data_IF_718471843402
#
_entry.id   IF_718471843402
#
_cell.length_a   1.000
_cell.length_b   1.000
_cell.length_c   1.000
_cell.angle_alpha   90.00
_cell.angle_beta   90.00
_cell.angle_gamma   90.00
#
_symmetry.space_group_name_H-M   'P 1'
#
loop_
_entity.id
_entity.type
_entity.pdbx_description
1 polymer ?
#
# COMPACT_ATOMS: atom_id res chain seq x y z
N UNK A 1 -8.70 -0.77 3.34
CA UNK A 1 -8.99 0.06 4.51
C UNK A 1 -9.14 1.85 4.65
N UNK A 2 -9.52 2.75 5.19
CA UNK A 2 -8.67 4.64 4.97
C UNK A 2 -7.63 4.61 4.95
N UNK A 3 -7.24 5.16 4.06
CA UNK A 3 -6.11 5.20 3.92
C UNK A 3 -5.21 5.96 4.88
N UNK A 4 -4.12 5.78 5.63
CA UNK A 4 -3.03 6.66 6.63
C UNK A 4 -1.46 5.74 6.22
N UNK A 5 -1.09 6.72 6.33
CA UNK A 5 0.50 6.13 6.25
C UNK A 5 0.77 5.29 7.30
N UNK A 6 1.22 5.98 8.62
CA UNK A 6 1.26 5.17 9.94
C UNK A 6 0.52 3.33 9.79
N UNK A 7 -0.95 3.83 9.73
CA UNK A 7 -1.70 2.41 10.07
C UNK A 7 -1.10 1.12 8.59
N UNK A 8 -0.60 1.92 7.35
CA UNK A 8 -0.91 0.74 6.42
C UNK A 8 0.78 0.38 6.54
N UNK A 9 2.13 1.45 7.28
CA UNK A 9 3.34 1.32 7.87
C UNK A 9 3.37 0.07 8.63
N UNK A 10 2.77 0.21 9.90
CA UNK A 10 2.59 -1.08 10.88
C UNK A 10 1.75 -2.35 10.21
N UNK A 11 0.57 -2.17 9.26
CA UNK A 11 -0.24 -3.17 8.96
C UNK A 11 0.62 -4.60 7.89
N UNK A 12 1.86 -3.65 6.95
CA UNK A 12 2.80 -4.02 6.26
C UNK A 12 3.83 -4.59 7.04
N UNK A 13 4.60 -4.23 7.84
CA UNK A 13 5.74 -4.79 8.74
C UNK A 13 5.35 -5.63 9.44
N UNK A 14 4.08 -5.57 10.29
CA UNK A 14 3.58 -6.70 10.90
C UNK A 14 3.67 -8.17 10.30
N UNK A 15 3.29 -8.07 9.16
CA UNK A 15 3.22 -9.34 7.90
C UNK A 15 4.74 -10.03 7.15
N UNK A 16 5.76 -9.06 7.48
CA UNK A 16 7.18 -9.12 6.76
C UNK A 16 7.20 -8.52 5.10
N UNK A 17 6.25 -7.51 5.17
CA UNK A 17 6.47 -7.24 3.66
C UNK A 17 7.46 -6.51 3.37
N UNK A 18 7.80 -6.89 2.46
CA UNK A 18 9.28 -6.25 2.39
C UNK A 18 9.40 -5.11 0.86
N UNK A 19 7.88 -6.15 0.05
CA UNK A 19 7.84 -5.54 -1.32
C UNK A 19 6.72 -5.14 -1.27
N UNK A 20 6.28 -3.87 -2.64
CA UNK A 20 4.94 -3.88 -2.81
C UNK A 20 4.69 -3.09 -4.26
N UNK A 21 3.74 -3.35 -5.04
CA UNK A 21 3.45 -3.18 -5.93
C UNK A 21 2.24 -2.30 -6.05
N UNK A 22 2.48 -0.69 -6.42
CA UNK A 22 1.63 0.21 -6.36
C UNK A 22 0.72 0.67 -7.54
N UNK A 23 -0.67 -0.07 -7.26
CA UNK A 23 -1.80 0.41 -8.71
C UNK A 23 -2.45 1.93 -8.12
N UNK A 24 -2.30 2.60 -8.97
CA UNK A 24 -3.32 3.68 -8.63
C UNK A 24 -4.18 4.09 -9.70
N UNK A 25 -5.44 4.45 -8.68
CA UNK A 25 -6.64 4.78 -9.16
C UNK A 25 -7.56 5.92 -9.01
N UNK A 26 -6.72 6.70 -9.31
CA UNK A 26 -7.26 8.36 -9.24
C UNK A 26 -6.99 9.10 -7.94
N UNK A 27 -6.36 8.38 -6.99
CA UNK A 27 -5.84 8.53 -5.47
C UNK A 27 -4.87 9.77 -6.06
N UNK A 28 -4.90 10.87 -5.43
CA UNK A 28 -4.09 11.78 -5.60
C UNK A 28 -2.36 11.97 -4.88
N UNK A 29 -1.95 10.44 -4.51
CA UNK A 29 -0.48 10.25 -4.00
C UNK A 29 -0.32 9.65 -5.44
N UNK A 30 1.77 9.91 -5.16
CA UNK A 30 2.62 9.52 -5.75
C UNK A 30 3.09 8.10 -5.25
N UNK A 31 3.29 7.13 -6.17
CA UNK A 31 3.45 5.77 -5.90
C UNK A 31 4.55 5.61 -5.41
N UNK A 32 5.92 6.43 -5.69
CA UNK A 32 7.89 6.72 -5.43
C UNK A 32 7.60 7.28 -4.02
N UNK A 33 6.83 8.17 -3.50
CA UNK A 33 6.98 8.90 -2.31
C UNK A 33 5.84 7.63 -1.66
N UNK A 34 5.24 6.88 -1.71
CA UNK A 34 4.39 6.20 -0.90
C UNK A 34 5.55 5.11 -0.37
N UNK A 35 6.57 4.56 -1.40
CA UNK A 35 7.61 3.46 -1.74
C UNK A 35 8.58 4.13 -0.39
N UNK A 36 8.75 5.09 -0.71
CA UNK A 36 10.01 5.94 0.01
C UNK A 36 9.19 5.67 1.56
N UNK A 37 8.34 6.57 1.80
CA UNK A 37 7.98 6.56 3.34
C UNK A 37 7.46 5.21 3.56
N UNK A 38 7.28 4.10 3.31
CA UNK A 38 6.48 2.97 3.82
C UNK A 38 8.39 2.47 4.24
N UNK A 39 9.09 2.32 4.01
CA UNK A 39 10.49 1.90 4.59
C UNK A 39 10.38 0.17 4.90
N UNK A 40 10.16 -0.64 4.08
CA UNK A 40 9.73 -1.94 3.95
C UNK A 40 10.92 -2.74 4.55
N UNK A 41 10.95 -3.99 5.20
CA UNK A 41 11.27 -4.74 5.19
C UNK A 41 10.61 -5.97 5.57
N UNK A 42 11.22 -6.97 4.90
CA UNK A 42 11.16 -8.62 5.18
C UNK A 42 10.77 -8.86 3.44
N UNK A 43 10.62 -10.38 3.37
CA UNK A 43 10.08 -11.37 2.02
C UNK A 43 8.97 -10.93 1.34
N UNK A 44 8.33 -10.73 1.81
CA UNK A 44 7.18 -10.92 1.45
C UNK A 44 6.62 -9.69 0.45
N UNK A 45 6.08 -9.74 -0.60
CA UNK A 45 5.45 -8.69 -1.55
C UNK A 45 3.61 -9.10 -1.67
N UNK A 46 3.30 -7.40 -2.05
CA UNK A 46 1.59 -7.59 -1.73
C UNK A 46 1.54 -6.35 -3.20
N UNK A 47 0.51 -6.21 -3.09
CA UNK A 47 0.00 -5.55 -4.27
C UNK A 47 -1.20 -4.21 -3.76
N UNK A 48 -0.46 -3.27 -3.43
CA UNK A 48 -1.33 -2.14 -3.33
C UNK A 48 -1.97 -1.17 -3.99
N UNK A 49 -3.44 -1.63 -4.14
CA UNK A 49 -4.29 -0.69 -4.73
C UNK A 49 -4.67 0.49 -4.10
N UNK A 50 -4.59 2.00 -4.50
CA UNK A 50 -4.44 3.27 -4.35
C UNK A 50 -5.84 3.96 -4.76
N UNK A 51 -7.09 3.61 -4.14
CA UNK A 51 -7.82 4.19 -4.98
C UNK A 51 -9.30 4.62 -3.85
N UNK A 52 -10.28 5.37 -4.54
CA UNK A 52 -10.92 5.86 -3.52
C UNK A 52 -12.64 4.77 -3.65
N UNK A 53 -12.81 4.82 -2.14
CA UNK A 53 -14.31 4.36 -1.83
C UNK A 53 -14.92 5.35 -1.35
N UNK A 54 -16.50 5.60 -1.69
CA UNK A 54 -17.62 6.37 -1.32
C UNK A 54 -16.85 7.91 -1.22
N UNK A 55 -15.49 8.14 -2.20
CA UNK A 55 -15.33 9.50 -1.97
C UNK A 55 -14.18 9.63 -1.27
N UNK A 56 -13.24 8.93 -0.26
CA UNK A 56 -12.39 9.10 0.25
C UNK A 56 -11.39 8.10 -0.26
N UNK A 57 -10.55 8.48 0.13
CA UNK A 57 -8.90 7.64 -0.26
C UNK A 57 -8.72 6.56 0.43
N UNK A 58 -8.63 5.59 0.09
CA UNK A 58 -8.39 4.12 0.36
C UNK A 58 -7.64 2.89 -0.14
N UNK A 59 -6.82 2.50 0.64
CA UNK A 59 -5.69 1.09 0.62
C UNK A 59 -6.30 -0.42 0.00
N UNK A 60 -6.29 -1.15 -0.84
CA UNK A 60 -6.42 -2.76 -0.65
C UNK A 60 -5.14 -3.13 -0.96
N UNK A 61 -5.25 -4.53 -0.28
CA UNK A 61 -4.20 -5.32 -0.19
C UNK A 61 -4.49 -6.27 -0.64
N UNK A 62 -3.83 -6.20 -2.06
CA UNK A 62 -3.69 -7.75 -2.66
C UNK A 62 -2.58 -8.73 -2.41
N UNK A 63 -2.43 -9.85 -2.94
CA UNK A 63 -1.48 -10.82 -3.42
C UNK A 63 -1.12 -10.93 -4.59
N UNK A 64 0.08 -10.81 -5.43
CA UNK A 64 0.31 -11.29 -6.78
C UNK A 64 -0.72 -12.52 -7.08
N UNK A 65 -1.00 -12.39 -8.42
CA UNK A 65 -1.61 -14.09 -8.69
C UNK A 65 -0.41 -14.38 -10.29
N UNK A 66 -0.49 -15.84 -9.87
CA UNK A 66 0.26 -15.88 -11.15
C UNK A 66 0.52 -15.62 -12.25
#
# INVERSE_FOLDING_TARGET
>A
FPFQLKRLRRYLRQRGIGRVIIKKRGAPLEPAWLEQQLRLQGDEERILFLTHIEGKTAVLVGRPYP
#
